data_IF_164642280085
#
_entry.id   IF_164642280085
#
_cell.length_a   1.000
_cell.length_b   1.000
_cell.length_c   1.000
_cell.angle_alpha   90.00
_cell.angle_beta   90.00
_cell.angle_gamma   90.00
#
_symmetry.space_group_name_H-M   'P 1'
#
loop_
_entity.id
_entity.type
_entity.pdbx_description
1 polymer ?
#
# COMPACT_ATOMS: atom_id res chain seq x y z
N UNK A 1 14.02 6.50 -15.34
CA UNK A 1 14.44 5.70 -14.33
C UNK A 1 13.60 6.15 -12.60
N UNK A 2 12.83 5.12 -12.14
CA UNK A 2 11.84 6.02 -11.16
C UNK A 2 12.35 5.67 -10.04
N UNK A 3 13.55 6.88 -9.90
CA UNK A 3 13.83 7.17 -8.67
C UNK A 3 12.88 7.17 -6.86
N UNK A 4 11.79 7.42 -7.29
CA UNK A 4 10.19 7.59 -6.65
C UNK A 4 10.20 5.90 -5.99
N UNK A 5 10.28 4.74 -7.01
CA UNK A 5 9.75 3.58 -6.24
C UNK A 5 10.84 2.90 -5.24
N UNK A 6 12.18 3.37 -5.55
CA UNK A 6 12.93 3.15 -4.48
C UNK A 6 13.05 3.81 -3.27
N UNK A 7 12.36 5.31 -3.24
CA UNK A 7 12.56 6.12 -2.31
C UNK A 7 11.44 5.70 -0.98
N UNK A 8 10.09 5.30 -1.62
CA UNK A 8 8.66 5.21 -0.82
C UNK A 8 9.35 3.74 -0.02
N UNK A 9 9.83 2.40 -0.80
CA UNK A 9 10.13 1.23 -0.59
C UNK A 9 11.56 1.22 0.31
N UNK A 10 12.28 2.27 0.64
CA UNK A 10 13.19 2.66 1.20
C UNK A 10 13.35 3.07 2.41
N UNK A 11 11.88 4.00 2.70
CA UNK A 11 11.26 4.98 3.67
C UNK A 11 10.54 3.85 4.64
N UNK A 12 9.47 2.99 3.96
CA UNK A 12 8.86 1.52 4.40
C UNK A 12 9.77 0.63 5.71
N UNK A 13 11.26 0.63 4.95
CA UNK A 13 12.50 -0.45 5.17
C UNK A 13 13.13 0.26 6.75
N UNK A 14 13.55 1.33 6.51
CA UNK A 14 14.68 1.95 7.39
C UNK A 14 13.67 2.80 8.57
N UNK A 15 12.58 3.46 8.46
CA UNK A 15 12.64 4.42 9.77
C UNK A 15 10.85 4.00 9.78
N UNK A 16 10.13 2.99 9.70
CA UNK A 16 8.70 3.57 9.58
C UNK A 16 7.50 4.11 10.70
N UNK A 17 7.45 5.42 10.52
CA UNK A 17 7.03 5.90 11.40
C UNK A 17 5.65 6.39 11.50
N UNK A 18 4.93 5.30 11.20
CA UNK A 18 3.98 4.93 10.37
C UNK A 18 2.99 3.44 10.63
N UNK A 19 1.80 3.30 10.49
CA UNK A 19 1.42 2.31 10.49
C UNK A 19 0.89 1.27 9.28
N UNK A 20 0.50 0.54 8.76
CA UNK A 20 0.25 0.21 7.45
C UNK A 20 -0.84 -0.94 7.77
N UNK A 21 -2.11 -0.64 6.97
CA UNK A 21 -3.17 -1.29 6.89
C UNK A 21 -3.43 -1.83 5.39
N UNK A 22 -3.49 -3.04 5.47
CA UNK A 22 -3.92 -4.02 4.02
C UNK A 22 -4.00 -5.49 3.90
N UNK A 23 -4.65 -6.17 3.07
CA UNK A 23 -5.65 -7.48 2.88
C UNK A 23 -3.78 -7.92 2.85
N UNK A 24 -4.06 -9.53 3.21
CA UNK A 24 -3.14 -10.47 3.03
C UNK A 24 -2.85 -10.75 1.43
N UNK A 25 -3.96 -10.73 0.27
CA UNK A 25 -3.89 -10.83 -0.76
C UNK A 25 -3.13 -9.69 -1.53
N UNK A 26 -3.41 -8.11 -0.67
CA UNK A 26 -2.37 -7.68 -1.36
C UNK A 26 -1.67 -7.38 -1.26
N UNK A 27 -0.75 -8.35 -0.23
CA UNK A 27 0.69 -8.55 0.20
C UNK A 27 1.12 -9.06 -0.27
N UNK A 28 0.96 -10.48 -0.62
CA UNK A 28 0.70 -11.51 -1.26
C UNK A 28 1.08 -10.81 -3.08
N UNK A 29 0.17 -10.01 -3.53
CA UNK A 29 0.59 -10.02 -5.22
C UNK A 29 2.11 -8.87 -4.79
N UNK A 30 2.36 -8.02 -3.91
CA UNK A 30 3.34 -7.37 -3.62
C UNK A 30 4.72 -8.18 -3.81
N UNK A 31 4.87 -9.24 -3.15
CA UNK A 31 5.70 -9.98 -3.35
C UNK A 31 5.98 -10.71 -4.33
N UNK A 32 4.51 -11.11 -5.15
CA UNK A 32 5.05 -11.46 -6.45
C UNK A 32 5.25 -10.20 -7.78
N UNK A 33 4.87 -9.20 -7.65
CA UNK A 33 4.75 -8.20 -8.56
C UNK A 33 6.64 -7.68 -7.85
N UNK A 34 7.33 -7.49 -7.00
CA UNK A 34 8.48 -7.56 -6.80
C UNK A 34 9.94 -8.51 -7.35
N UNK A 35 9.30 -9.75 -7.06
CA UNK A 35 9.78 -10.89 -8.13
C UNK A 35 9.90 -11.01 -9.41
N UNK A 36 9.21 -9.45 -9.97
CA UNK A 36 8.76 -9.19 -11.69
C UNK A 36 10.67 -9.29 -11.56
N UNK A 37 10.73 -10.00 -13.17
CA UNK A 37 13.01 -9.17 -13.55
C UNK A 37 12.85 -8.04 -14.14
N UNK A 38 11.69 -7.43 -14.49
CA UNK A 38 11.28 -6.08 -14.80
C UNK A 38 11.30 -4.90 -13.57
N UNK A 39 10.85 -5.05 -12.61
CA UNK A 39 10.87 -4.86 -11.01
C UNK A 39 12.03 -4.53 -10.48
N UNK A 40 12.66 -6.05 -10.21
CA UNK A 40 13.80 -6.15 -10.01
C UNK A 40 14.60 -5.45 -10.45
N UNK A 41 14.95 -5.35 -11.70
CA UNK A 41 15.54 -4.56 -12.68
C UNK A 41 16.13 -2.85 -11.70
N UNK A 42 14.85 -2.83 -11.83
CA UNK A 42 14.58 -1.10 -11.52
C UNK A 42 14.69 -0.92 -9.91
N UNK A 43 14.36 -1.38 -9.27
CA UNK A 43 14.45 -1.70 -7.50
C UNK A 43 16.14 -1.84 -7.26
N UNK A 44 17.24 -2.96 -7.90
CA UNK A 44 18.18 -3.02 -8.30
C UNK A 44 18.45 -3.68 -6.31
N UNK A 45 17.30 -4.37 -6.11
CA UNK A 45 17.60 -4.97 -4.48
C UNK A 45 17.94 -6.02 -4.98
N UNK A 46 18.50 -6.91 -4.30
CA UNK A 46 18.99 -8.59 -3.87
C UNK A 46 17.72 -9.04 -3.52
N UNK A 47 17.94 -10.72 -3.57
CA UNK A 47 16.74 -11.35 -2.84
C UNK A 47 16.33 -11.02 -1.11
N UNK A 48 17.17 -11.02 -0.57
CA UNK A 48 17.48 -10.91 0.31
C UNK A 48 16.69 -9.83 1.24
N UNK A 49 16.77 -8.56 0.78
CA UNK A 49 16.32 -7.51 0.74
C UNK A 49 14.76 -6.93 0.87
N UNK A 50 14.60 -7.62 -0.64
CA UNK A 50 13.18 -8.20 -1.22
C UNK A 50 12.43 -8.93 0.08
N UNK A 51 12.85 -10.29 0.26
CA UNK A 51 12.54 -10.76 2.04
C UNK A 51 12.26 -10.26 3.02
N UNK A 52 13.40 -9.22 3.38
CA UNK A 52 13.07 -8.50 4.51
C UNK A 52 12.11 -7.42 4.49
N UNK A 53 12.11 -6.87 3.01
CA UNK A 53 11.05 -5.89 2.76
C UNK A 53 9.65 -6.47 2.93
N UNK A 54 8.80 -7.53 2.40
CA UNK A 54 8.18 -8.23 2.28
C UNK A 54 7.67 -8.81 4.06
N UNK A 55 8.43 -9.27 4.67
CA UNK A 55 8.70 -9.62 6.07
C UNK A 55 8.64 -8.70 6.97
N UNK A 56 8.62 -7.28 6.92
CA UNK A 56 8.41 -5.99 7.61
C UNK A 56 7.38 -5.75 7.43
N UNK A 57 6.95 -5.33 5.58
CA UNK A 57 5.23 -4.89 5.33
C UNK A 57 4.36 -6.47 6.44
N UNK A 58 4.77 -7.85 6.52
CA UNK A 58 4.12 -8.56 7.18
C UNK A 58 3.72 -8.53 8.50
N UNK A 59 4.33 -7.94 9.30
CA UNK A 59 4.60 -7.78 10.56
C UNK A 59 3.86 -6.45 10.81
N UNK A 60 3.60 -5.21 9.96
CA UNK A 60 2.54 -4.06 9.97
C UNK A 60 1.70 -4.15 9.74
N UNK A 61 1.31 -4.80 8.69
CA UNK A 61 0.19 -5.46 7.84
C UNK A 61 -1.06 -6.11 8.65
N UNK A 62 -1.29 -5.58 9.81
CA UNK A 62 -2.01 -6.57 11.03
C UNK A 62 -3.63 -5.46 11.08
N UNK A 63 -4.23 -5.87 9.92
CA UNK A 63 -6.03 -5.97 10.25
C UNK A 63 -6.61 -6.56 9.82
N UNK A 64 -6.74 -7.74 10.37
CA UNK A 64 -8.40 -8.98 10.01
C UNK A 64 -9.28 -8.29 9.45
N UNK A 65 -9.81 -7.64 8.13
CA UNK A 65 -10.70 -6.52 7.43
C UNK A 65 -12.00 -7.35 7.60
N UNK A 66 -12.27 -8.57 7.82
CA UNK A 66 -13.34 -9.82 7.85
C UNK A 66 -14.70 -8.93 8.31
N UNK A 67 -15.28 -7.99 8.82
CA UNK A 67 -16.62 -8.25 9.40
C UNK A 67 -16.79 -5.95 9.28
N UNK A 68 -16.22 -5.59 8.27
CA UNK A 68 -16.98 -4.33 7.76
C UNK A 68 -17.49 -4.19 6.68
N UNK A 69 -18.80 -4.52 6.11
CA UNK A 69 -20.11 -4.14 5.09
C UNK A 69 -19.62 -2.59 5.19
N UNK A 70 -18.86 -2.31 4.65
CA UNK A 70 -19.06 -0.45 4.35
C UNK A 70 -20.28 -0.65 2.64
N UNK A 71 -21.06 0.38 3.13
CA UNK A 71 -21.50 0.86 1.11
C UNK A 71 -20.31 1.61 0.73
N UNK A 72 -20.27 1.20 -0.08
CA UNK A 72 -19.08 1.86 -0.96
C UNK A 72 -19.30 2.03 -2.79
N UNK A 73 -19.15 2.94 -3.06
CA UNK A 73 -19.81 3.33 -4.53
C UNK A 73 -19.27 2.84 -5.63
N UNK A 74 -20.71 2.19 -6.48
CA UNK A 74 -20.12 1.84 -8.10
C UNK A 74 -19.54 1.19 -8.55
N UNK A 75 -18.33 0.47 -8.32
CA UNK A 75 -17.35 -0.28 -8.52
C UNK A 75 -17.25 -1.85 -7.61
N UNK A 76 -17.27 -2.52 -7.17
CA UNK A 76 -17.43 -3.38 -6.75
C UNK A 76 -16.02 -4.17 -6.40
N UNK A 77 -15.22 -4.04 -7.06
CA UNK A 77 -13.44 -4.02 -6.51
C UNK A 77 -12.78 -2.91 -6.07
N UNK A 78 -13.56 -1.70 -5.41
CA UNK A 78 -12.90 -0.62 -4.75
C UNK A 78 -13.47 -0.76 -3.27
N UNK A 79 -14.98 -1.24 -3.23
CA UNK A 79 -15.41 -1.50 -1.91
C UNK A 79 -14.50 -1.96 -0.88
N UNK A 80 -13.66 -3.45 -1.13
CA UNK A 80 -13.24 -3.48 -0.03
C UNK A 80 -12.31 -3.02 0.23
N UNK A 81 -11.64 -2.10 -0.11
CA UNK A 81 -10.29 -1.51 -0.09
C UNK A 81 -11.05 0.19 0.64
N UNK A 82 -11.94 0.47 0.46
CA UNK A 82 -12.77 1.60 1.24
C UNK A 82 -13.46 1.13 2.47
N UNK A 83 -13.71 0.06 2.57
CA UNK A 83 -13.77 -0.67 3.47
C UNK A 83 -12.69 -1.13 4.38
N UNK A 84 -11.63 -1.32 4.02
CA UNK A 84 -10.26 -1.36 4.66
C UNK A 84 -9.81 -0.01 5.51
N UNK A 85 -10.04 0.89 4.79
CA UNK A 85 -9.68 2.48 5.40
C UNK A 85 -10.52 2.85 6.28
N UNK A 86 -12.18 2.35 5.88
CA UNK A 86 -13.19 2.60 7.44
C UNK A 86 -12.51 2.31 8.79
N UNK A 87 -12.55 0.64 8.06
CA UNK A 87 -12.52 -0.39 9.18
C UNK A 87 -11.80 -0.24 10.02
N UNK A 88 -10.38 0.00 9.34
CA UNK A 88 -9.13 0.74 10.22
C UNK A 88 -8.85 1.66 10.61
N UNK A 89 -9.82 2.87 10.41
CA UNK A 89 -9.34 3.92 10.79
C UNK A 89 -8.07 4.65 10.09
N UNK A 90 -7.54 3.98 9.61
CA UNK A 90 -6.28 4.59 9.11
C UNK A 90 -6.45 6.16 8.35
N UNK A 91 -5.84 6.89 8.89
CA UNK A 91 -5.63 8.34 8.59
C UNK A 91 -5.84 9.09 6.73
N UNK A 92 -5.26 8.06 6.63
CA UNK A 92 -4.94 8.22 4.88
C UNK A 92 -5.26 6.55 3.83
N UNK A 93 -5.90 6.80 3.26
CA UNK A 93 -5.38 5.60 2.10
C UNK A 93 -4.71 6.22 0.84
N UNK A 94 -3.79 5.16 0.85
CA UNK A 94 -2.28 5.77 -0.68
C UNK A 94 -2.78 4.71 -1.36
N UNK A 95 -2.80 5.70 -2.68
CA UNK A 95 -3.09 4.89 -3.80
C UNK A 95 -3.09 5.53 -4.91
N UNK A 96 -2.20 5.09 -6.28
CA UNK A 96 -1.86 5.71 -7.10
C UNK A 96 -3.71 5.22 -8.42
N UNK A 97 -4.07 4.65 -8.08
CA UNK A 97 -5.53 4.15 -8.86
C UNK A 97 -6.74 5.18 -8.99
N UNK A 98 -6.36 5.80 -10.28
CA UNK A 98 -7.06 6.79 -10.73
C UNK A 98 -8.87 7.04 -10.38
N UNK A 99 -9.96 5.91 -10.42
CA UNK A 99 -10.99 5.34 -9.78
C UNK A 99 -10.91 5.61 -8.42
N UNK A 100 -10.22 5.59 -7.24
CA UNK A 100 -9.91 5.50 -6.01
C UNK A 100 -9.47 7.17 -5.99
N UNK A 101 -8.79 7.57 -6.90
CA UNK A 101 -8.27 8.90 -6.36
C UNK A 101 -9.33 9.95 -6.75
N UNK A 102 -10.52 9.49 -7.18
CA UNK A 102 -11.74 10.74 -8.10
C UNK A 102 -12.55 10.57 -6.54
N UNK A 103 -12.38 9.62 -5.48
CA UNK A 103 -13.12 9.88 -4.00
C UNK A 103 -12.81 10.60 -3.00
N UNK A 104 -11.85 11.69 -3.45
CA UNK A 104 -10.73 11.97 -2.60
C UNK A 104 -11.22 13.17 -2.02
N UNK A 105 -12.42 13.53 -2.74
CA UNK A 105 -13.82 14.69 -2.14
C UNK A 105 -14.60 14.09 -0.59
N UNK A 106 -14.28 13.10 -0.66
CA UNK A 106 -15.46 11.97 -0.02
C UNK A 106 -14.50 11.63 1.32
N UNK A 107 -13.20 10.67 0.92
CA UNK A 107 -12.48 9.93 1.80
C UNK A 107 -11.00 10.76 1.82
N UNK A 108 -9.83 10.23 2.61
CA UNK A 108 -8.81 10.65 3.04
C UNK A 108 -7.30 9.75 2.01
N UNK A 109 -7.70 10.23 0.65
CA UNK A 109 -6.82 9.31 0.02
C UNK A 109 -5.81 9.97 -0.66
N UNK A 110 -5.03 9.78 -0.51
CA UNK A 110 -3.25 10.22 -1.51
C UNK A 110 -2.64 9.42 -1.97
N UNK A 111 -2.01 10.13 -3.05
CA UNK A 111 -0.66 9.31 -4.00
C UNK A 111 0.15 8.89 -3.24
N UNK A 112 1.09 7.90 -3.47
CA UNK A 112 2.23 7.72 -2.96
C UNK A 112 3.39 9.33 -3.17
N UNK A 113 2.93 10.06 -4.27
CA UNK A 113 4.03 11.34 -3.73
C UNK A 113 3.88 12.43 -2.44
N UNK A 114 2.48 12.06 -2.32
CA UNK A 114 2.02 13.22 -1.30
C UNK A 114 1.86 12.74 0.10
N UNK A 115 2.12 11.50 0.03
CA UNK A 115 2.48 10.74 1.29
C UNK A 115 3.93 11.00 1.80
N UNK A 116 4.83 10.14 0.90
CA UNK A 116 5.92 10.99 1.39
C UNK A 116 6.64 12.23 1.30
N UNK A 117 6.09 12.85 0.67
CA UNK A 117 5.94 14.66 0.70
C UNK A 117 6.31 14.73 2.57
N UNK A 118 5.06 14.27 3.31
CA UNK A 118 5.01 14.05 4.53
C UNK A 118 5.25 13.30 5.41
N UNK A 119 6.19 12.55 5.24
CA UNK A 119 7.20 11.94 5.86
C UNK A 119 7.90 12.65 6.17
#
# INVERSE_FOLDING_TARGET
MCTWCNSVAQSIVESARFDVVMSIERLAEIGRVLAYPKIHRKLKWDEQRIEQFIRQLYVRAEVDLRSTSVEVPRDPQDSPILAALIASGADALVSGDRDLLELRGKYPIQTPAEFVRRL
#
